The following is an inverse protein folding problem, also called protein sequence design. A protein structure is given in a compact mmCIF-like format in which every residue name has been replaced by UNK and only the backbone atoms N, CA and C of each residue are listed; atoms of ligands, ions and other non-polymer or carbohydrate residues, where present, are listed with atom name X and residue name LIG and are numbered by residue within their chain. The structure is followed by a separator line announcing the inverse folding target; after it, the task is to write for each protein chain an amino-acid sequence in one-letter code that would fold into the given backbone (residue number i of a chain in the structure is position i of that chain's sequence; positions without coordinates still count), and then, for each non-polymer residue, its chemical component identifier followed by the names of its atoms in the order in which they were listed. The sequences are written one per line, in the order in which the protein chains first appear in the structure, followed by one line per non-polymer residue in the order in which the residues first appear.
data_IF_849430733559
#
_entry.id   IF_849430733559
#
_cell.length_a   1.000
_cell.length_b   1.000
_cell.length_c   1.000
_cell.angle_alpha   90.00
_cell.angle_beta   90.00
_cell.angle_gamma   90.00
#
_symmetry.space_group_name_H-M   'P 1'
#
loop_
_entity.id
_entity.type
_entity.pdbx_description
1 polymer ?
#
# COMPACT_ATOMS: atom_id res chain seq x y z
N UNK A 1 -14.80 18.90 6.35
CA UNK A 1 -14.75 18.16 7.55
C UNK A 1 -13.18 18.20 7.85
N UNK A 2 -13.12 18.45 9.13
CA UNK A 2 -11.86 17.89 9.68
C UNK A 2 -11.75 16.74 9.59
N UNK A 3 -10.42 15.96 9.18
CA UNK A 3 -10.22 14.29 9.49
C UNK A 3 -10.30 13.75 10.66
N UNK A 4 -10.32 14.05 11.83
CA UNK A 4 -10.75 13.55 12.91
C UNK A 4 -12.38 13.46 13.10
N UNK A 5 -13.19 14.51 12.30
CA UNK A 5 -14.61 14.62 12.72
C UNK A 5 -15.03 13.60 11.92
N UNK A 6 -14.59 13.40 10.60
CA UNK A 6 -14.40 11.79 9.18
C UNK A 6 -14.06 10.75 9.79
N UNK A 7 -13.50 10.54 10.82
CA UNK A 7 -12.97 9.48 11.76
C UNK A 7 -13.65 8.93 12.42
N UNK A 8 -14.32 9.80 13.34
CA UNK A 8 -15.10 9.06 14.36
C UNK A 8 -16.66 9.01 13.73
N UNK A 9 -17.09 9.34 12.78
CA UNK A 9 -18.20 9.73 11.89
C UNK A 9 -18.24 8.20 11.50
N UNK A 10 -17.04 8.23 10.43
CA UNK A 10 -17.63 7.02 9.60
C UNK A 10 -17.12 5.23 10.92
N UNK A 11 -16.53 5.58 11.59
CA UNK A 11 -16.16 4.49 12.87
C UNK A 11 -17.78 4.16 13.45
N UNK A 12 -18.25 5.28 14.17
CA UNK A 12 -19.99 5.48 14.50
C UNK A 12 -20.64 4.21 13.74
N UNK A 13 -20.72 4.67 12.13
CA UNK A 13 -21.43 4.08 12.01
C UNK A 13 -20.99 2.35 11.49
N UNK A 14 -19.69 2.25 11.16
CA UNK A 14 -19.64 0.82 11.69
C UNK A 14 -20.33 0.06 12.59
N UNK A 15 -19.75 0.98 13.42
CA UNK A 15 -20.05 0.10 15.13
C UNK A 15 -21.63 -0.03 15.51
N UNK A 16 -22.73 1.32 14.75
CA UNK A 16 -23.95 1.45 14.65
C UNK A 16 -24.82 0.30 13.80
N UNK A 17 -24.06 0.15 12.74
CA UNK A 17 -24.75 -1.16 12.05
C UNK A 17 -24.29 -1.94 12.10
N UNK A 18 -22.56 -2.07 13.05
CA UNK A 18 -22.63 -3.82 13.13
C UNK A 18 -22.32 -5.52 12.14
N UNK A 19 -22.06 -4.53 10.97
CA UNK A 19 -21.58 -5.74 9.93
C UNK A 19 -21.54 -4.50 8.52
N UNK A 20 -20.62 -5.34 7.91
CA UNK A 20 -19.84 -4.89 6.82
C UNK A 20 -21.07 -3.85 6.19
N UNK A 21 -20.55 -3.00 5.34
CA UNK A 21 -21.56 -1.65 4.67
C UNK A 21 -20.95 -1.38 3.53
N UNK A 22 -21.84 -1.03 2.36
CA UNK A 22 -21.13 -0.17 0.90
C UNK A 22 -21.01 1.21 1.70
N UNK A 23 -20.18 1.64 0.83
CA UNK A 23 -19.66 3.23 1.09
C UNK A 23 -20.77 4.22 1.01
N UNK A 24 -22.43 3.76 0.03
CA UNK A 24 -23.59 4.56 -0.16
C UNK A 24 -23.86 4.18 1.45
N UNK A 25 -24.25 3.16 1.74
CA UNK A 25 -24.83 3.04 3.17
C UNK A 25 -23.76 3.92 4.04
N UNK A 26 -22.96 3.90 4.39
CA UNK A 26 -22.19 4.79 5.08
C UNK A 26 -22.81 6.34 5.02
N UNK A 27 -22.79 6.81 3.58
CA UNK A 27 -22.93 8.26 3.32
C UNK A 27 -24.10 8.46 3.68
N UNK A 28 -25.33 7.33 3.45
CA UNK A 28 -26.91 7.53 3.43
C UNK A 28 -26.69 7.68 5.13
N UNK A 29 -26.16 7.16 6.32
CA UNK A 29 -26.00 7.07 7.44
C UNK A 29 -25.46 8.55 8.00
N UNK A 30 -25.05 9.47 7.13
CA UNK A 30 -24.34 10.96 7.84
C UNK A 30 -24.48 11.58 6.47
N UNK A 31 -25.90 12.79 6.94
CA UNK A 31 -25.48 14.07 6.42
C UNK A 31 -24.26 15.06 6.05
N UNK A 32 -24.00 14.66 6.71
CA UNK A 32 -22.23 15.38 6.93
C UNK A 32 -21.18 14.15 5.89
N UNK A 33 -20.95 13.15 5.78
CA UNK A 33 -20.20 13.01 4.80
C UNK A 33 -19.93 13.27 3.33
N UNK A 34 -19.52 13.39 2.83
CA UNK A 34 -19.57 13.76 1.03
C UNK A 34 -18.39 13.35 0.52
N UNK A 35 -17.36 12.46 1.05
CA UNK A 35 -16.23 12.03 0.56
C UNK A 35 -16.53 11.20 -0.64
N UNK A 36 -16.11 11.17 -1.56
CA UNK A 36 -15.79 9.91 -2.66
C UNK A 36 -15.17 8.58 -2.27
N UNK A 37 -15.39 7.29 -2.16
CA UNK A 37 -14.33 5.87 -1.66
C UNK A 37 -14.05 5.62 -3.38
N UNK A 38 -13.21 4.87 -3.52
CA UNK A 38 -11.64 4.78 -2.31
C UNK A 38 -10.49 5.19 -2.39
N UNK A 39 -10.45 6.73 -3.56
CA UNK A 39 -8.88 7.41 -3.60
C UNK A 39 -9.14 8.92 -2.62
N UNK A 40 -10.01 8.83 -1.88
CA UNK A 40 -10.08 10.03 -1.20
C UNK A 40 -9.08 9.94 -0.43
N UNK A 41 -7.94 11.06 0.21
CA UNK A 41 -6.77 11.07 0.92
C UNK A 41 -7.46 10.47 2.45
N UNK A 42 -8.65 10.74 2.86
CA UNK A 42 -8.91 10.41 4.24
C UNK A 42 -9.75 8.93 4.34
N UNK A 43 -9.96 8.61 3.13
CA UNK A 43 -10.69 7.48 2.83
C UNK A 43 -9.43 6.41 3.58
N UNK A 44 -8.25 5.98 2.44
CA UNK A 44 -6.94 5.28 2.53
C UNK A 44 -6.64 5.56 3.95
N UNK A 45 -6.62 6.67 4.68
CA UNK A 45 -6.04 7.18 5.48
C UNK A 45 -6.81 6.16 6.96
N UNK A 46 -7.94 6.29 6.41
CA UNK A 46 -8.63 4.52 7.74
C UNK A 46 -8.37 3.84 7.41
N UNK A 47 -7.99 3.11 6.45
CA UNK A 47 -7.26 1.74 6.52
C UNK A 47 -6.48 1.82 7.34
N UNK A 48 -5.18 2.72 7.59
CA UNK A 48 -4.38 2.79 8.92
C UNK A 48 -4.74 2.94 10.49
N UNK A 49 -5.79 4.25 10.07
CA UNK A 49 -6.12 4.63 11.65
C UNK A 49 -7.27 3.78 12.48
N UNK A 50 -7.68 3.11 11.55
CA UNK A 50 -8.80 2.54 12.20
C UNK A 50 -8.94 1.24 11.74
N UNK A 51 -7.56 0.23 11.13
CA UNK A 51 -8.21 -0.62 10.49
C UNK A 51 -9.30 -1.22 9.26
N UNK A 52 -9.81 -0.05 8.48
CA UNK A 52 -10.63 -0.15 7.36
C UNK A 52 -10.57 -1.13 6.46
N UNK A 53 -11.06 -2.22 6.78
CA UNK A 53 -11.07 -3.24 5.23
C UNK A 53 -11.94 -2.90 4.20
N UNK A 54 -11.54 -3.52 2.92
CA UNK A 54 -12.02 -3.16 1.85
C UNK A 54 -12.05 -4.76 0.79
N UNK A 55 -13.44 -4.98 0.88
CA UNK A 55 -13.36 -6.56 0.14
C UNK A 55 -14.90 -6.41 -0.60
N UNK A 56 -15.15 -7.58 -1.82
CA UNK A 56 -15.83 -7.67 -2.33
C UNK A 56 -17.29 -9.26 -1.46
N UNK A 57 -18.40 -8.85 -1.60
CA UNK A 57 -19.66 -9.18 -0.40
C UNK A 57 -20.37 -9.71 -2.12
N UNK A 58 -20.65 -10.69 -2.50
CA UNK A 58 -21.06 -11.02 -3.80
C UNK A 58 -20.78 -9.91 -4.65
N UNK A 59 -21.88 -9.03 -5.23
CA UNK A 59 -21.71 -7.98 -6.29
C UNK A 59 -21.78 -6.99 -5.74
N UNK A 60 -20.80 -6.36 -4.34
CA UNK A 60 -20.72 -5.22 -3.82
C UNK A 60 -19.71 -5.30 -2.95
N UNK A 61 -19.16 -3.53 -3.61
CA UNK A 61 -17.76 -3.39 -2.30
C UNK A 61 -18.07 -2.95 -1.41
N UNK A 62 -17.67 -3.51 -0.29
CA UNK A 62 -18.20 -3.27 1.19
C UNK A 62 -17.07 -3.20 2.11
N UNK A 63 -17.00 -2.30 3.31
CA UNK A 63 -16.17 -2.10 4.17
C UNK A 63 -16.44 -2.05 5.46
N UNK A 64 -15.66 -2.66 6.32
CA UNK A 64 -15.78 -3.14 7.79
C UNK A 64 -14.53 -2.94 8.53
N UNK A 65 -14.69 -3.14 9.95
CA UNK A 65 -13.03 -2.57 10.79
C UNK A 65 -12.43 -4.18 10.58
N UNK A 66 -11.07 -4.29 10.78
CA UNK A 66 -10.44 -5.16 11.03
C UNK A 66 -10.43 -6.14 12.30
N UNK A 67 -10.94 -5.32 13.53
CA UNK A 67 -10.81 -5.88 14.45
C UNK A 67 -12.03 -7.10 14.24
N UNK A 68 -13.47 -6.71 13.75
CA UNK A 68 -14.23 -7.93 13.57
C UNK A 68 -13.57 -9.19 12.76
N UNK A 69 -12.92 -8.80 11.75
CA UNK A 69 -12.20 -10.44 11.66
C UNK A 69 -11.75 -10.78 12.42
N UNK A 70 -10.47 -10.14 13.49
CA UNK A 70 -9.90 -10.88 14.11
C UNK A 70 -10.82 -11.34 15.42
N UNK A 71 -11.93 -11.04 15.97
CA UNK A 71 -13.03 -11.73 16.69
C UNK A 71 -13.53 -12.74 16.15
N UNK A 72 -13.00 -13.25 14.71
CA UNK A 72 -13.70 -14.47 14.14
C UNK A 72 -15.54 -13.76 13.20
N UNK A 73 -15.41 -12.61 12.87
CA UNK A 73 -16.97 -12.44 12.78
C UNK A 73 -16.65 -11.92 11.31
N UNK A 74 -17.88 -12.14 10.82
CA UNK A 74 -17.57 -11.93 9.16
C UNK A 74 -16.23 -12.50 8.19
N UNK A 75 -15.73 -13.50 8.95
CA UNK A 75 -14.74 -14.61 7.93
C UNK A 75 -14.67 -15.00 7.01
N UNK A 76 -16.68 -15.63 6.94
CA UNK A 76 -17.16 -15.87 5.39
C UNK A 76 -17.26 -15.33 4.54
N UNK A 77 -17.41 -13.93 4.45
CA UNK A 77 -17.08 -12.36 3.39
C UNK A 77 -15.80 -12.37 2.90
N UNK A 78 -14.58 -13.23 3.40
CA UNK A 78 -13.59 -12.57 2.94
C UNK A 78 -13.16 -13.91 1.94
N UNK A 79 -12.60 -12.92 0.61
CA UNK A 79 -12.26 -13.85 -0.33
C UNK A 79 -10.76 -14.97 -0.08
N UNK A 80 -11.59 -16.44 -0.77
CA UNK A 80 -10.82 -17.87 -0.51
C UNK A 80 -9.91 -17.38 -1.62
N UNK A 81 -9.58 -16.47 -2.58
CA UNK A 81 -8.49 -16.33 -3.28
C UNK A 81 -8.72 -15.00 -3.93
N UNK A 82 -7.33 -14.50 -3.91
CA UNK A 82 -6.73 -12.84 -4.07
C UNK A 82 -6.27 -12.81 -5.49
N UNK A 83 -6.47 -11.82 -6.70
CA UNK A 83 -5.52 -11.60 -7.75
C UNK A 83 -4.58 -10.54 -7.10
N UNK A 84 -3.63 -10.81 -7.40
CA UNK A 84 -2.11 -9.85 -6.67
C UNK A 84 -1.11 -9.25 -8.22
N UNK A 85 -0.84 -8.05 -8.37
CA UNK A 85 0.64 -7.89 -8.86
C UNK A 85 1.82 -7.52 -8.14
N UNK A 86 2.55 -8.55 -8.67
CA UNK A 86 3.96 -7.72 -7.97
C UNK A 86 4.52 -7.40 -8.40
N UNK A 87 4.65 -6.03 -7.12
CA UNK A 87 5.63 -4.97 -7.72
C UNK A 87 7.19 -5.18 -7.13
N UNK A 88 7.32 -5.97 -5.79
CA UNK A 88 8.75 -6.17 -5.57
C UNK A 88 8.57 -7.29 -5.24
N UNK A 89 9.44 -8.30 -4.95
CA UNK A 89 9.62 -9.55 -4.73
C UNK A 89 11.25 -9.84 -3.48
N UNK A 90 11.27 -9.84 -2.36
CA UNK A 90 12.42 -10.29 -1.03
C UNK A 90 12.38 -11.69 -1.29
N UNK A 91 13.26 -12.09 0.16
CA UNK A 91 13.59 -13.00 -0.06
C UNK A 91 12.69 -13.79 1.02
N UNK A 92 12.18 -12.98 1.71
CA UNK A 92 10.93 -13.03 2.63
C UNK A 92 9.19 -12.98 2.16
N UNK A 93 9.42 -11.96 1.83
CA UNK A 93 7.85 -11.35 1.68
C UNK A 93 7.80 -10.57 -0.13
N UNK A 94 6.79 -10.58 -0.55
CA UNK A 94 7.10 -9.87 -1.60
C UNK A 94 5.44 -8.53 -1.34
N UNK A 95 5.80 -7.55 -2.04
CA UNK A 95 5.13 -6.19 -1.93
C UNK A 95 4.35 -6.40 -3.13
N UNK A 96 2.99 -6.51 -3.12
CA UNK A 96 2.08 -6.65 -4.31
C UNK A 96 0.67 -5.45 -4.34
N UNK A 97 -0.09 -5.48 -5.43
CA UNK A 97 -1.19 -4.50 -5.68
C UNK A 97 -2.22 -5.60 -6.12
N UNK A 98 -2.98 -5.76 -5.17
CA UNK A 98 -4.69 -6.16 -4.90
C UNK A 98 -5.74 -5.88 -6.38
N UNK A 99 -6.29 -6.86 -6.54
CA UNK A 99 -7.34 -6.35 -7.56
C UNK A 99 -8.24 -4.66 -7.15
N UNK A 100 -7.72 -4.06 -6.24
CA UNK A 100 -8.14 -3.14 -5.74
C UNK A 100 -7.16 -1.52 -5.94
N UNK A 101 -6.11 -1.84 -6.42
CA UNK A 101 -4.76 -1.19 -6.29
C UNK A 101 -3.96 -1.00 -4.71
N UNK A 102 -4.98 -1.43 -3.67
CA UNK A 102 -4.07 -1.71 -2.47
C UNK A 102 -2.76 -2.25 -2.18
N UNK A 103 -1.81 -1.73 -1.76
CA UNK A 103 -0.59 -2.18 -1.59
C UNK A 103 -0.95 -3.70 -0.61
N UNK A 104 -0.35 -4.59 -0.52
CA UNK A 104 -0.27 -6.03 0.28
C UNK A 104 1.09 -6.35 0.35
N UNK A 105 1.62 -6.58 1.70
CA UNK A 105 2.91 -7.62 2.01
C UNK A 105 2.33 -9.14 1.74
N UNK A 106 2.90 -9.96 1.22
CA UNK A 106 2.29 -11.40 1.31
C UNK A 106 3.14 -12.64 1.36
N UNK A 107 3.09 -13.04 2.24
CA UNK A 107 3.84 -14.41 2.52
C UNK A 107 2.93 -15.81 2.32
N UNK A 108 4.03 -17.16 2.53
CA UNK A 108 5.19 -17.28 2.19
C UNK A 108 5.65 -16.58 0.48
N UNK A 109 7.02 -16.30 0.30
CA UNK A 109 6.96 -16.19 -1.11
C UNK A 109 7.49 -17.19 -1.48
N UNK A 110 7.54 -18.14 -2.81
CA UNK A 110 8.07 -18.97 -3.36
C UNK A 110 9.21 -18.30 -4.22
N UNK A 111 10.51 -18.96 -4.35
CA UNK A 111 11.49 -18.60 -5.20
C UNK A 111 11.29 -18.33 -6.59
N UNK A 112 9.75 -18.68 -7.26
CA UNK A 112 9.65 -18.07 -8.29
C UNK A 112 8.44 -17.43 -9.03
N UNK A 113 8.38 -16.52 -7.71
CA UNK A 113 7.23 -15.04 -7.92
C UNK A 113 8.38 -13.58 -8.36
N UNK A 114 7.88 -13.54 -9.60
CA UNK A 114 9.02 -12.47 -9.71
C UNK A 114 8.69 -10.99 -9.81
N UNK A 115 8.94 -9.60 -9.81
CA UNK A 115 8.46 -8.77 -10.00
C UNK A 115 7.63 -8.46 -11.40
N UNK A 116 6.51 -7.85 -11.51
CA UNK A 116 5.24 -8.04 -12.92
C UNK A 116 5.10 -9.17 -12.78
N UNK A 117 4.89 -10.20 -12.17
CA UNK A 117 3.90 -11.11 -12.03
C UNK A 117 2.82 -11.07 -11.62
N UNK A 118 1.63 -11.53 -12.80
CA UNK A 118 0.44 -11.44 -11.92
C UNK A 118 -0.15 -12.77 -11.46
N UNK A 119 -0.51 -13.02 -10.47
CA UNK A 119 -1.31 -14.53 -9.49
C UNK A 119 -2.19 -14.20 -9.23
N UNK A 120 -2.63 -15.76 -8.91
CA UNK A 120 -3.86 -15.82 -8.47
C UNK A 120 -3.71 -16.68 -7.23
N UNK A 121 -4.04 -16.32 -6.24
CA UNK A 121 -3.62 -17.04 -4.91
C UNK A 121 -4.94 -17.02 -4.17
N UNK A 122 -4.85 -18.63 -3.25
CA UNK A 122 -5.93 -18.75 -2.14
C UNK A 122 -4.80 -18.54 -1.26
N UNK A 123 -5.96 -17.49 -0.12
CA UNK A 123 -5.68 -16.96 0.97
C UNK A 123 -5.85 -17.88 2.32
N UNK A 124 -4.47 -18.16 3.02
CA UNK A 124 -4.54 -18.99 4.34
C UNK A 124 -5.27 -17.79 5.29
N UNK A 125 -4.83 -16.73 5.53
CA UNK A 125 -5.11 -15.96 6.27
C UNK A 125 -4.98 -14.46 5.90
N UNK A 126 -6.09 -13.36 6.46
CA UNK A 126 -6.34 -11.98 6.05
C UNK A 126 -5.28 -10.84 6.59
N UNK A 127 -5.26 -11.16 8.08
CA UNK A 127 -4.95 -11.00 9.34
C UNK A 127 -4.04 -11.35 9.93
N UNK A 128 -2.77 -12.23 10.02
CA UNK A 128 -1.73 -13.37 9.96
C UNK A 128 -1.51 -12.11 11.41
N UNK A 129 -1.57 -13.20 12.99
CA UNK A 129 -1.36 -12.67 14.16
C UNK A 129 -0.18 -12.15 14.64
N UNK A 130 0.56 -13.04 14.08
CA UNK A 130 2.13 -13.34 14.10
C UNK A 130 2.95 -11.25 13.21
N UNK A 131 1.97 -11.36 11.96
CA UNK A 131 2.59 -10.53 10.85
C UNK A 131 1.78 -9.18 11.96
N UNK A 132 2.80 -8.15 12.54
CA UNK A 132 2.39 -7.20 12.99
C UNK A 132 1.80 -5.97 12.05
N UNK A 133 1.88 -5.98 10.87
CA UNK A 133 1.45 -5.30 9.82
C UNK A 133 0.33 -5.36 9.08
N UNK A 134 -0.64 -3.95 9.31
CA UNK A 134 -2.19 -4.42 8.71
C UNK A 134 -2.23 -4.71 7.27
N UNK A 135 -1.66 -4.85 6.51
CA UNK A 135 -1.30 -5.06 5.20
C UNK A 135 -0.37 -6.49 4.55
N UNK A 136 -0.46 -7.23 5.61
CA UNK A 136 -0.15 -8.45 5.69
C UNK A 136 -1.07 -9.60 5.58
N UNK A 137 -0.76 -10.16 3.87
CA UNK A 137 -1.88 -11.55 3.79
C UNK A 137 -0.90 -12.83 3.50
N UNK A 138 -1.44 -13.82 4.45
CA UNK A 138 -0.75 -15.11 4.37
C UNK A 138 -1.48 -16.21 2.92
N UNK A 139 -0.80 -16.06 2.27
CA UNK A 139 -0.93 -17.53 1.01
C UNK A 139 -1.16 -18.68 1.33
N UNK A 140 -1.66 -19.25 1.14
CA UNK A 140 -1.20 -20.98 0.51
C UNK A 140 -0.07 -21.60 0.23
N UNK A 141 0.79 -22.07 0.42
CA UNK A 141 2.09 -22.53 0.01
C UNK A 141 1.75 -22.73 -1.73
N UNK A 142 0.78 -23.96 -1.56
CA UNK A 142 0.33 -24.85 -2.86
C UNK A 142 -1.03 -23.93 -3.38
N UNK A 143 -1.69 -22.64 -2.76
CA UNK A 143 -2.56 -22.14 -3.72
C UNK A 143 -2.30 -20.98 -4.33
N UNK A 144 -0.95 -20.96 -5.06
CA UNK A 144 -0.36 -20.02 -5.92
C UNK A 144 -0.91 -20.46 -7.32
N UNK A 145 -0.84 -19.54 -8.21
CA UNK A 145 -1.31 -19.78 -9.87
C UNK A 145 -0.34 -18.86 -10.48
N UNK A 146 0.18 -18.92 -11.15
CA UNK A 146 0.72 -18.15 -12.15
C UNK A 146 0.35 -17.48 -13.44
N UNK A 147 -0.68 -16.53 -13.61
CA UNK A 147 -1.00 -16.21 -14.58
C UNK A 147 -0.59 -15.37 -15.82
N UNK A 148 0.79 -14.04 -15.85
CA UNK A 148 1.83 -13.78 -16.84
C UNK A 148 2.19 -13.22 -16.00
N UNK A 149 3.40 -12.83 -16.63
CA UNK A 149 4.32 -11.60 -16.37
C UNK A 149 3.71 -10.00 -17.26
N UNK A 150 3.75 -8.59 -16.74
CA UNK A 150 3.73 -7.59 -17.41
C UNK A 150 4.73 -7.29 -18.06
N UNK A 151 4.77 -7.75 -19.61
CA UNK A 151 6.04 -7.14 -20.22
C UNK A 151 5.60 -5.83 -20.45
N UNK A 152 4.66 -4.92 -20.71
CA UNK A 152 4.12 -3.47 -21.67
C UNK A 152 4.37 -2.86 -20.49
N UNK A 153 5.36 -2.11 -21.11
CA UNK A 153 5.89 -0.75 -20.05
C UNK A 153 4.65 0.25 -20.17
N UNK A 154 4.03 0.19 -20.65
CA UNK A 154 2.80 1.33 -20.40
C UNK A 154 1.75 0.92 -19.60
N UNK A 155 1.36 -0.70 -19.53
CA UNK A 155 0.57 -1.20 -18.88
C UNK A 155 1.10 -1.14 -17.52
N UNK A 156 2.76 -1.43 -17.10
CA UNK A 156 3.61 -1.40 -15.69
C UNK A 156 3.47 0.56 -15.64
N UNK A 157 3.38 1.38 -16.04
CA UNK A 157 2.92 2.60 -15.16
C UNK A 157 1.84 2.83 -15.26
N UNK A 158 0.91 2.67 -16.24
CA UNK A 158 -0.92 2.53 -15.45
C UNK A 158 -0.78 2.07 -14.28
N UNK A 159 -0.44 0.89 -13.73
CA UNK A 159 -0.46 0.54 -12.59
C UNK A 159 0.46 0.56 -11.35
N UNK A 160 1.43 1.17 -11.63
CA UNK A 160 2.48 2.17 -11.03
C UNK A 160 1.36 3.68 -10.65
N UNK A 161 0.42 4.11 -11.98
CA UNK A 161 -0.33 4.96 -11.84
C UNK A 161 -0.84 4.79 -10.22
N UNK A 162 -1.82 3.72 -10.55
CA UNK A 162 -2.84 3.83 -9.61
C UNK A 162 -3.05 3.45 -8.02
N UNK A 163 -1.78 2.55 -8.39
CA UNK A 163 -1.49 1.75 -6.86
C UNK A 163 -0.53 3.47 -6.03
N UNK A 164 -0.27 4.30 -7.06
CA UNK A 164 1.02 5.22 -6.50
C UNK A 164 -0.27 6.24 -5.79
N UNK A 165 0.28 6.77 -5.04
CA UNK A 165 -0.48 7.97 -3.96
C UNK A 165 0.46 8.98 -3.55
N UNK A 166 -0.72 10.01 -3.27
CA UNK A 166 0.05 11.38 -2.74
C UNK A 166 1.01 11.40 -1.60
N UNK A 167 2.37 12.28 -1.98
CA UNK A 167 3.24 12.26 -0.56
C UNK A 167 2.74 13.07 0.58
N UNK A 168 1.46 13.31 0.72
CA UNK A 168 0.82 14.13 1.37
C UNK A 168 1.19 13.48 3.14
N UNK A 169 1.56 12.07 2.46
CA UNK A 169 1.75 11.57 4.43
C UNK A 169 3.02 11.44 4.63
N UNK A 170 3.95 11.50 3.39
CA UNK A 170 5.22 12.33 4.10
C UNK A 170 5.45 13.68 5.06
N UNK A 171 4.17 14.65 4.88
CA UNK A 171 4.06 15.74 5.34
C UNK A 171 3.62 15.98 6.70
N UNK A 172 3.03 14.99 6.71
CA UNK A 172 1.45 15.44 7.86
C UNK A 172 1.57 14.05 8.73
N UNK A 173 0.74 14.13 9.79
CA UNK A 173 0.63 12.90 10.46
C UNK A 173 0.15 11.97 10.05
N UNK A 174 -0.28 11.59 8.67
CA UNK A 174 -0.75 10.48 8.19
C UNK A 174 0.12 9.35 7.89
N UNK A 175 1.38 9.23 8.18
CA UNK A 175 2.08 8.26 7.76
C UNK A 175 1.96 7.51 9.27
N UNK A 176 1.59 7.65 10.35
CA UNK A 176 1.20 7.20 11.48
C UNK A 176 0.16 6.01 11.85
N UNK A 177 0.49 4.80 11.90
CA UNK A 177 -0.31 3.73 11.93
C UNK A 177 0.07 3.01 10.43
N UNK A 178 1.01 3.59 9.15
CA UNK A 178 1.45 4.04 8.39
C UNK A 178 2.31 2.25 8.02
N UNK A 179 2.17 1.18 7.18
CA UNK A 179 3.65 0.24 7.33
C UNK A 179 4.16 -0.02 5.60
N UNK A 180 3.25 0.39 4.91
CA UNK A 180 3.46 0.39 3.45
C UNK A 180 3.21 1.77 2.42
N UNK A 181 3.91 1.81 1.44
CA UNK A 181 3.24 3.07 0.68
C UNK A 181 3.90 3.34 -0.87
N UNK A 182 3.44 3.43 -1.32
CA UNK A 182 3.89 3.73 -3.07
C UNK A 182 3.80 5.22 -3.15
N UNK A 183 4.91 5.94 -2.89
CA UNK A 183 4.66 7.36 -3.61
C UNK A 183 5.15 7.97 -5.16
N UNK A 184 4.73 8.82 -5.27
CA UNK A 184 4.99 9.73 -7.04
C UNK A 184 5.32 10.89 -6.41
N UNK A 185 7.16 11.32 -6.85
CA UNK A 185 7.62 12.28 -6.92
C UNK A 185 6.96 13.39 -7.59
N UNK A 186 7.73 14.42 -7.59
CA UNK A 186 7.35 15.71 -8.22
C UNK A 186 8.04 15.94 -9.66
N UNK A 187 9.13 15.53 -9.25
CA UNK A 187 10.14 15.87 -10.41
C UNK A 187 11.15 14.36 -10.42
N UNK A 188 11.77 14.12 -11.41
CA UNK A 188 12.70 12.90 -11.87
C UNK A 188 13.56 13.11 -11.51
N UNK A 189 14.33 14.04 -10.26
CA UNK A 189 15.34 14.41 -9.22
C UNK A 189 15.61 13.46 -8.67
N UNK A 190 16.45 12.71 -9.03
CA UNK A 190 16.87 11.72 -7.68
C UNK A 190 18.29 11.69 -7.34
N UNK A 191 18.70 11.83 -6.44
CA UNK A 191 20.19 11.90 -5.92
C UNK A 191 20.31 10.76 -4.94
N UNK A 192 21.21 9.63 -5.48
CA UNK A 192 21.97 8.45 -5.44
C UNK A 192 23.38 8.40 -4.54
N UNK A 193 23.64 8.62 -3.26
CA UNK A 193 24.48 8.40 -2.88
C UNK A 193 24.38 7.39 -0.92
N UNK A 194 26.14 6.94 -1.19
CA UNK A 194 25.86 6.55 0.09
C UNK A 194 25.04 5.39 0.74
N UNK A 195 24.32 4.80 -0.23
CA UNK A 195 23.39 3.84 -0.23
C UNK A 195 21.68 4.55 0.16
N UNK A 196 22.07 5.65 0.15
CA UNK A 196 20.53 6.46 0.13
C UNK A 196 19.63 6.85 -1.30
N UNK A 197 18.88 8.34 -1.06
CA UNK A 197 18.21 8.90 -2.37
C UNK A 197 17.50 9.73 -1.68
N UNK A 198 17.95 10.76 -2.06
CA UNK A 198 17.24 12.12 -1.98
C UNK A 198 15.91 12.48 -3.43
N UNK A 199 14.88 12.87 -3.36
CA UNK A 199 13.45 13.07 -4.16
C UNK A 199 12.75 14.00 -3.59
N UNK A 200 11.98 14.30 -4.65
CA UNK A 200 10.83 15.44 -3.93
C UNK A 200 9.14 15.09 -4.23
N UNK A 201 8.91 14.87 -3.25
CA UNK A 201 7.56 14.04 -3.70
C UNK A 201 6.71 14.75 -4.25
N UNK A 202 4.96 14.29 -4.61
CA UNK A 202 4.45 15.30 -5.36
C UNK A 202 3.57 16.43 -4.79
N UNK A 203 3.99 17.11 -3.20
CA UNK A 203 3.26 18.22 -2.74
C UNK A 203 4.07 19.35 -3.21
N UNK A 204 2.96 19.93 -3.30
CA UNK A 204 3.76 21.66 -3.49
C UNK A 204 4.70 22.32 -2.63
N UNK A 205 4.27 22.05 -1.20
CA UNK A 205 4.98 22.15 0.34
C UNK A 205 6.33 21.56 0.33
N UNK A 206 6.60 20.54 -0.52
CA UNK A 206 7.72 19.35 -0.33
C UNK A 206 9.27 20.50 -0.91
N UNK A 207 10.05 20.19 0.17
CA UNK A 207 11.52 20.72 0.65
C UNK A 207 12.70 19.56 0.00
N UNK A 208 12.26 18.47 0.08
CA UNK A 208 12.96 17.08 -0.12
C UNK A 208 12.88 16.19 0.66
N UNK A 209 12.45 14.94 0.69
CA UNK A 209 12.98 13.69 1.14
C UNK A 209 14.53 12.94 1.07
N UNK A 210 15.24 12.42 2.10
CA UNK A 210 16.41 11.55 2.14
C UNK A 210 16.12 10.61 2.80
N UNK A 211 16.24 9.33 2.31
CA UNK A 211 15.93 7.82 2.71
C UNK A 211 16.74 7.03 2.45
N UNK A 212 16.66 5.66 3.39
CA UNK A 212 17.87 4.88 2.51
C UNK A 212 17.38 4.13 1.69
N UNK A 213 18.26 3.12 1.16
CA UNK A 213 17.72 2.43 -0.08
C UNK A 213 18.39 0.94 0.09
N UNK A 214 17.55 0.02 -0.13
CA UNK A 214 17.76 -1.58 0.41
C UNK A 214 17.96 -2.38 -1.14
N UNK A 215 19.40 -2.44 -1.62
CA UNK A 215 19.66 -3.12 -2.80
C UNK A 215 19.69 -4.79 -2.50
N UNK A 216 18.80 -5.06 -2.23
CA UNK A 216 17.97 -6.59 -1.71
C UNK A 216 17.38 -7.06 -3.08
N UNK A 217 18.25 -7.63 -4.26
CA UNK A 217 18.12 -8.53 -5.17
C UNK A 217 17.25 -7.27 -6.56
N UNK A 218 17.04 -6.29 -6.60
CA UNK A 218 16.75 -5.88 -7.43
C UNK A 218 17.54 -4.49 -7.77
N UNK A 219 18.20 -4.28 -8.90
CA UNK A 219 19.28 -3.23 -9.40
C UNK A 219 18.23 -2.15 -10.03
N UNK A 220 18.58 -1.19 -8.60
CA UNK A 220 18.44 0.06 -8.99
C UNK A 220 18.47 1.13 -10.72
N UNK A 221 17.42 0.69 -11.24
CA UNK A 221 17.87 1.37 -12.64
C UNK A 221 16.67 2.52 -13.03
N UNK A 222 16.62 3.81 -13.07
CA UNK A 222 15.66 4.79 -13.30
C UNK A 222 15.33 4.85 -14.65
N UNK A 223 14.16 4.79 -15.01
CA UNK A 223 13.83 5.04 -16.48
C UNK A 223 12.56 5.81 -16.55
N UNK A 224 12.71 7.10 -17.82
CA UNK A 224 10.77 7.25 -18.36
C UNK A 224 10.30 8.30 -17.52
N UNK A 225 8.96 8.43 -18.41
CA UNK A 225 7.74 9.26 -18.06
C UNK A 225 7.66 9.15 -16.40
N UNK A 226 8.20 9.23 -15.69
CA UNK A 226 7.30 8.99 -13.84
C UNK A 226 8.27 7.86 -13.54
N UNK A 227 8.28 8.23 -11.91
CA UNK A 227 8.99 6.80 -11.60
C UNK A 227 8.33 7.10 -10.45
N UNK A 228 8.58 5.65 -9.27
CA UNK A 228 7.76 5.24 -7.89
C UNK A 228 8.37 4.85 -7.16
N UNK A 229 8.28 5.23 -5.89
CA UNK A 229 9.26 4.71 -4.78
C UNK A 229 8.22 3.48 -3.84
N UNK A 230 8.98 2.53 -3.62
CA UNK A 230 7.92 1.33 -2.72
C UNK A 230 8.40 1.98 -0.91
N UNK A 231 7.89 1.99 0.51
CA UNK A 231 8.65 2.44 1.04
C UNK A 231 7.98 2.01 2.44
N UNK A 232 8.83 0.90 3.17
CA UNK A 232 8.13 0.21 4.44
C UNK A 232 9.15 0.76 5.52
N UNK A 233 8.25 0.24 6.61
CA UNK A 233 8.27 0.43 8.29
C UNK A 233 8.93 -0.62 8.69
N UNK A 234 10.00 0.00 9.74
CA UNK A 234 10.97 -1.07 10.19
C UNK A 234 10.21 -1.80 11.34
N UNK A 235 9.67 -1.14 12.72
CA UNK A 235 9.56 -1.37 13.74
C UNK A 235 8.21 -1.06 14.31
N UNK A 236 7.85 -2.16 15.95
CA UNK A 236 7.11 -1.51 16.57
C UNK A 236 7.18 -1.90 18.07
N UNK A 237 6.75 -0.65 19.10
CA UNK A 237 7.21 -0.75 20.09
C UNK A 237 6.03 -0.59 21.48
N UNK A 238 5.72 -1.27 22.29
CA UNK A 238 4.36 -1.21 23.18
C UNK A 238 3.44 -0.64 22.46
N UNK A 239 2.62 -1.45 21.40
CA UNK A 239 1.08 -1.41 21.05
C UNK A 239 1.11 0.22 19.86
N UNK A 240 2.07 0.98 20.27
CA UNK A 240 2.39 1.89 19.66
C UNK A 240 2.74 1.72 18.59
N UNK A 241 3.17 2.91 16.96
CA UNK A 241 4.40 3.11 16.57
C UNK A 241 4.91 3.78 17.04
N UNK A 242 6.05 3.79 18.23
CA UNK A 242 7.11 4.46 18.86
C UNK A 242 8.16 4.93 17.67
N UNK A 243 7.98 6.31 17.14
CA UNK A 243 9.47 6.96 16.37
C UNK A 243 10.42 7.57 17.13
N UNK A 244 10.77 6.67 18.06
CA UNK A 244 11.97 7.78 18.57
C UNK A 244 13.16 8.03 18.56
N UNK A 245 13.29 7.66 17.12
CA UNK A 245 14.17 8.44 15.98
C UNK A 245 13.89 9.76 15.83
N UNK A 246 14.10 11.09 15.95
CA UNK A 246 14.30 11.95 15.37
C UNK A 246 14.10 12.69 13.64
N UNK A 247 14.52 11.44 13.18
CA UNK A 247 14.37 11.05 11.68
C UNK A 247 14.17 10.26 11.73
N UNK A 248 12.65 9.47 10.56
CA UNK A 248 12.32 9.01 10.65
C UNK A 248 12.98 7.64 9.32
N UNK A 249 13.54 6.89 9.60
CA UNK A 249 14.48 5.76 8.98
C UNK A 249 13.11 4.86 8.16
N UNK A 250 13.14 5.47 6.55
CA UNK A 250 12.28 4.51 5.89
C UNK A 250 13.04 3.92 4.91
N UNK A 251 12.88 2.43 4.69
CA UNK A 251 13.50 1.60 3.85
C UNK A 251 12.43 1.84 2.44
N UNK A 252 13.84 2.34 1.52
CA UNK A 252 13.36 2.49 0.28
C UNK A 252 13.42 1.08 -0.67
N UNK A 253 12.36 0.43 -1.40
CA UNK A 253 12.44 -1.07 -2.33
C UNK A 253 11.97 0.06 -3.22
N UNK A 254 13.19 -0.21 -4.10
CA UNK A 254 13.01 0.32 -5.38
C UNK A 254 12.42 -0.15 -6.76
N UNK A 255 11.30 0.32 -7.59
CA UNK A 255 10.77 -0.87 -8.53
C UNK A 255 10.47 0.05 -9.83
N UNK A 256 11.60 0.25 -10.47
CA UNK A 256 11.53 0.77 -12.07
C UNK A 256 12.10 0.17 -13.21
N UNK A 257 11.66 -0.03 -14.80
CA UNK A 257 12.69 -0.37 -15.78
C UNK A 257 11.40 -0.41 -17.21
N UNK A 258 11.32 -0.16 -18.18
CA UNK A 258 12.60 -0.16 -19.03
C UNK A 258 12.32 1.05 -19.97
N UNK A 259 13.13 1.48 -21.21
CA UNK A 259 14.54 1.89 -21.51
C UNK A 259 14.53 2.96 -22.70
N UNK A 260 15.02 3.80 -23.21
CA UNK A 260 16.84 3.33 -23.51
C UNK A 260 17.35 4.72 -23.20
N UNK A 261 19.20 5.32 -23.75
CA UNK A 261 19.60 5.29 -22.96
C UNK A 261 20.81 6.83 -23.22
N UNK A 262 20.03 8.20 -23.58
CA UNK A 262 21.01 9.37 -24.13
C UNK A 262 20.27 10.65 -23.10
N UNK A 263 20.84 10.82 -22.39
CA UNK A 263 21.05 12.29 -21.99
C UNK A 263 22.59 12.42 -20.71
N UNK A 264 23.57 13.49 -21.16
CA UNK A 264 24.63 12.96 -20.28
C UNK A 264 24.27 14.14 -18.74
N UNK A 265 25.33 13.93 -17.37
CA UNK A 265 25.09 14.72 -16.24
C UNK A 265 25.01 16.28 -17.40
N UNK A 266 24.56 17.19 -16.94
CA UNK A 266 24.93 18.92 -15.69
C UNK A 266 25.54 18.44 -14.83
N UNK A 267 26.90 19.16 -14.68
CA UNK A 267 27.64 19.85 -13.93
C UNK A 267 26.99 20.18 -12.48
#
# INVERSE_FOLDING_TARGET
MVYEKFRHEVERILEEKAKPVTWNEIKESSTKLKQKAPYHVYVQKLQGDIGLVRFKSGNKTVWALRNWFEDGKFTELLPEKVRLTILSAKRDHAIAANEYWELKRVYPVKNEIYRWDVIEAEVEEFFPKEEKRPESLRLKEDGMRYSRTIEDEEERIRIAEKVAESGEFLHTDAWKGKTLGLTKPRFRCFYFYDGRCQFFCDQSVCVGHDMEVEEQGESTEIKGDRVYFILEAAERAQGEFIWEKKRIEWYITSVISLTDPRQRRLL
#
